data_IF_895712974899
#
_entry.id   IF_895712974899
#
_cell.length_a   1.000
_cell.length_b   1.000
_cell.length_c   1.000
_cell.angle_alpha   90.00
_cell.angle_beta   90.00
_cell.angle_gamma   90.00
#
_symmetry.space_group_name_H-M   'P 1'
#
loop_
_entity.id
_entity.type
_entity.pdbx_description
1 polymer ?
#
# COMPACT_ATOMS: atom_id res chain seq x y z
N UNK A 1 6.94 -23.85 -17.95
CA UNK A 1 6.45 -23.50 -17.13
C UNK A 1 6.82 -22.36 -16.29
N UNK A 2 7.81 -21.71 -16.68
CA UNK A 2 8.40 -20.47 -16.21
C UNK A 2 7.39 -19.25 -17.02
N UNK A 3 7.13 -19.38 -18.73
CA UNK A 3 6.32 -18.58 -19.09
C UNK A 3 5.08 -18.45 -18.95
N UNK A 4 4.20 -20.03 -18.34
CA UNK A 4 3.13 -19.97 -17.39
C UNK A 4 2.92 -18.71 -16.40
N UNK A 5 3.95 -19.02 -15.65
CA UNK A 5 3.49 -18.37 -14.35
C UNK A 5 4.26 -16.76 -14.57
N UNK A 6 5.03 -16.27 -15.35
CA UNK A 6 5.36 -14.87 -15.95
C UNK A 6 4.07 -14.06 -16.20
N UNK A 7 3.34 -14.90 -17.02
CA UNK A 7 2.32 -14.26 -18.02
C UNK A 7 1.53 -13.97 -17.22
N UNK A 8 0.81 -15.05 -16.42
CA UNK A 8 0.00 -14.50 -14.84
C UNK A 8 -0.20 -13.93 -14.22
N UNK A 9 1.51 -13.52 -13.55
CA UNK A 9 1.41 -12.71 -12.99
C UNK A 9 1.84 -11.01 -13.43
N UNK A 10 2.09 -11.00 -14.64
CA UNK A 10 1.84 -9.76 -15.90
C UNK A 10 0.07 -9.64 -15.54
N UNK A 11 -0.67 -10.74 -16.60
CA UNK A 11 -1.90 -10.12 -16.09
C UNK A 11 -2.92 -9.90 -15.06
N UNK A 12 -1.98 -10.45 -13.98
CA UNK A 12 -2.47 -9.87 -12.73
C UNK A 12 -2.14 -8.56 -12.02
N UNK A 13 -0.89 -8.33 -12.33
CA UNK A 13 -0.71 -6.90 -12.37
C UNK A 13 -1.61 -5.95 -13.14
N UNK A 14 -1.72 -6.39 -14.29
CA UNK A 14 -2.58 -5.41 -15.26
C UNK A 14 -3.66 -5.31 -15.13
N UNK A 15 -4.78 -6.12 -13.97
CA UNK A 15 -6.09 -6.52 -14.09
C UNK A 15 -6.22 -5.16 -12.48
N UNK A 16 -4.75 -5.37 -11.78
CA UNK A 16 -4.45 -4.38 -10.53
C UNK A 16 -4.15 -3.03 -10.88
N UNK A 17 -4.08 -2.84 -12.00
CA UNK A 17 -3.78 -1.09 -12.51
C UNK A 17 -4.93 -0.44 -12.27
N UNK A 18 -6.19 -0.67 -12.82
CA UNK A 18 -7.38 0.13 -12.72
C UNK A 18 -7.59 0.84 -11.04
N UNK A 19 -7.38 0.00 -10.23
CA UNK A 19 -7.23 -0.61 -8.47
C UNK A 19 -6.46 0.56 -8.19
N UNK A 20 -5.41 0.25 -8.45
CA UNK A 20 -4.03 1.28 -8.33
C UNK A 20 -4.04 2.82 -8.42
N UNK A 21 -5.00 2.99 -9.60
CA UNK A 21 -5.22 4.21 -10.56
C UNK A 21 -5.66 4.93 -9.01
N UNK A 22 -7.16 4.58 -8.87
CA UNK A 22 -8.14 4.65 -8.10
C UNK A 22 -7.90 4.87 -6.71
N UNK A 23 -6.77 4.40 -6.38
CA UNK A 23 -5.80 4.26 -4.72
C UNK A 23 -5.12 6.04 -4.76
N UNK A 24 -4.50 6.22 -5.98
CA UNK A 24 -3.85 7.03 -5.91
C UNK A 24 -4.57 8.71 -5.88
N UNK A 25 -6.00 8.58 -6.81
CA UNK A 25 -6.46 9.78 -7.32
C UNK A 25 -7.61 9.78 -6.01
N UNK A 26 -7.74 9.04 -4.94
CA UNK A 26 -9.09 9.08 -4.10
C UNK A 26 -8.15 9.30 -2.72
N UNK A 27 -6.65 8.83 -2.21
CA UNK A 27 -5.61 9.60 -1.70
C UNK A 27 -4.98 11.05 -1.84
N UNK A 28 -4.77 11.41 -2.86
CA UNK A 28 -4.35 12.85 -3.43
C UNK A 28 -5.71 13.68 -3.02
N UNK A 29 -7.03 13.28 -3.18
CA UNK A 29 -7.77 14.07 -3.02
C UNK A 29 -7.92 14.58 -1.73
N UNK A 30 -8.42 13.41 -1.29
CA UNK A 30 -8.32 13.14 0.70
C UNK A 30 -7.25 13.87 1.24
N UNK A 31 -6.16 14.59 0.52
CA UNK A 31 -4.61 14.33 1.41
C UNK A 31 -4.06 15.80 0.62
N UNK A 32 -4.37 16.49 -0.26
CA UNK A 32 -4.55 17.79 -0.87
C UNK A 32 -3.50 18.69 -0.39
N UNK A 33 -2.62 19.03 -0.67
CA UNK A 33 -2.41 20.79 -0.10
C UNK A 33 -1.55 21.69 -1.16
N UNK A 34 -2.21 22.56 -1.35
CA UNK A 34 -1.64 23.56 -2.92
C UNK A 34 -1.12 22.53 -3.61
N UNK A 35 -0.21 22.84 -4.40
CA UNK A 35 0.61 21.96 -5.57
C UNK A 35 0.60 20.29 -5.05
N UNK A 36 0.87 19.92 -3.98
CA UNK A 36 1.38 18.84 -4.09
C UNK A 36 0.43 17.95 -2.56
N UNK A 37 0.42 17.18 -1.64
CA UNK A 37 -0.05 16.66 -0.73
C UNK A 37 0.52 16.91 0.68
N UNK A 38 0.23 16.75 1.73
CA UNK A 38 0.81 16.76 2.84
C UNK A 38 0.00 15.80 3.64
N UNK A 39 1.08 14.70 4.16
CA UNK A 39 0.58 13.81 5.12
C UNK A 39 1.61 12.96 6.44
N UNK A 40 1.71 13.82 7.30
CA UNK A 40 2.30 14.14 8.43
C UNK A 40 2.49 12.79 8.83
N UNK A 41 3.53 12.19 9.25
CA UNK A 41 3.99 10.98 10.20
C UNK A 41 3.18 11.14 11.29
N UNK A 42 2.22 9.87 11.40
CA UNK A 42 1.52 9.96 13.05
C UNK A 42 0.27 10.94 13.09
N UNK A 43 0.24 11.62 11.44
CA UNK A 43 -1.00 12.47 11.84
C UNK A 43 -2.30 11.84 11.15
N UNK A 44 -3.17 12.70 10.78
CA UNK A 44 -4.20 12.61 9.95
C UNK A 44 -4.13 12.25 8.88
N UNK A 45 -3.25 12.42 7.96
CA UNK A 45 -3.02 12.22 6.45
C UNK A 45 -2.36 10.94 6.25
N UNK A 46 -1.30 10.71 6.73
CA UNK A 46 -1.03 9.49 7.46
C UNK A 46 -1.98 8.30 7.82
N UNK A 47 -3.19 8.77 8.77
CA UNK A 47 -3.49 7.69 9.39
C UNK A 47 -4.89 7.67 8.23
N UNK A 48 -5.03 8.60 7.06
CA UNK A 48 -6.24 8.03 5.91
C UNK A 48 -5.48 6.99 4.89
N UNK A 49 -4.05 7.52 4.99
CA UNK A 49 -3.06 6.44 3.67
C UNK A 49 -3.46 5.05 4.16
N UNK A 50 -3.20 4.67 5.75
CA UNK A 50 -3.06 3.45 6.29
C UNK A 50 -4.72 2.54 6.57
N UNK A 51 -5.35 3.71 6.58
CA UNK A 51 -6.80 3.49 6.77
C UNK A 51 -7.19 2.86 4.94
N UNK A 52 -7.00 3.40 3.84
CA UNK A 52 -7.02 3.58 2.92
C UNK A 52 -6.28 1.91 2.38
N UNK A 53 -4.94 1.67 2.46
CA UNK A 53 -4.37 0.32 2.28
C UNK A 53 -4.50 -0.83 3.43
N UNK A 54 -5.70 -0.65 4.41
CA UNK A 54 -6.38 -1.89 5.63
C UNK A 54 -7.24 -2.39 4.77
N UNK A 55 -8.32 -1.26 4.24
CA UNK A 55 -9.16 -1.59 3.19
C UNK A 55 -9.01 -2.17 1.94
N UNK A 56 -8.13 -2.04 0.76
CA UNK A 56 -7.72 -2.56 0.19
C UNK A 56 -7.19 -3.90 0.56
N UNK A 57 -6.42 -4.02 1.54
CA UNK A 57 -6.22 -4.88 1.95
C UNK A 57 -6.85 -5.99 2.45
N UNK A 58 -7.63 -5.56 2.75
CA UNK A 58 -9.22 -6.58 3.14
C UNK A 58 -10.13 -6.96 1.95
N UNK A 59 -9.98 -6.40 1.08
CA UNK A 59 -10.88 -6.59 0.05
C UNK A 59 -9.66 -8.05 -0.88
N UNK A 60 -8.75 -7.89 -0.49
CA UNK A 60 -7.71 -8.85 -0.80
C UNK A 60 -7.08 -10.12 -0.09
N UNK A 61 -8.34 -10.25 0.71
CA UNK A 61 -8.02 -11.25 1.99
C UNK A 61 -7.40 -11.24 2.84
N UNK A 62 -5.93 -10.13 3.08
CA UNK A 62 -4.72 -10.48 3.85
C UNK A 62 -4.95 -10.17 5.36
N UNK A 63 -3.97 -10.47 6.13
CA UNK A 63 -4.35 -10.48 7.34
C UNK A 63 -3.77 -9.69 7.53
N UNK A 64 -4.77 -8.61 8.59
CA UNK A 64 -3.98 -7.24 9.15
C UNK A 64 -3.57 -7.24 10.53
N UNK A 65 -2.65 -6.57 11.06
CA UNK A 65 -1.70 -6.33 12.20
C UNK A 65 -1.09 -5.22 12.26
N UNK A 66 -1.06 -4.33 13.60
CA UNK A 66 0.17 -3.29 13.89
C UNK A 66 0.61 -3.58 15.11
N UNK A 67 2.06 -2.51 15.09
CA UNK A 67 2.69 -2.78 16.20
C UNK A 67 2.46 -1.70 17.14
N UNK A 68 3.45 -1.79 18.89
CA UNK A 68 3.28 -0.23 19.12
C UNK A 68 4.21 1.09 18.84
N UNK A 69 4.52 1.24 17.42
CA UNK A 69 5.39 2.05 16.91
C UNK A 69 4.49 2.26 16.01
N UNK A 70 3.52 2.31 15.12
CA UNK A 70 2.41 2.46 14.36
C UNK A 70 2.28 1.61 12.56
N UNK A 71 3.09 0.79 12.58
CA UNK A 71 3.93 0.34 11.83
C UNK A 71 2.02 -0.74 11.35
N UNK A 72 1.83 -0.51 9.83
CA UNK A 72 0.44 -1.34 9.40
C UNK A 72 1.31 -2.61 8.47
N UNK A 73 0.97 -3.62 8.87
CA UNK A 73 1.04 -5.53 8.52
C UNK A 73 -0.18 -5.74 8.06
N UNK A 74 -0.06 -6.04 6.35
CA UNK A 74 -1.04 -6.64 5.66
C UNK A 74 -0.40 -7.94 5.19
N UNK A 75 -0.52 -9.27 5.72
CA UNK A 75 0.40 -10.32 5.65
C UNK A 75 -0.63 -11.15 4.62
N UNK A 76 0.15 -12.12 3.55
CA UNK A 76 -0.80 -13.00 2.97
C UNK A 76 0.58 -14.05 3.21
N UNK A 77 -0.55 -15.25 4.43
CA UNK A 77 -0.14 -16.09 5.08
C UNK A 77 0.70 -17.02 4.10
N UNK A 78 1.68 -17.57 4.20
CA UNK A 78 2.15 -18.69 4.01
C UNK A 78 1.92 -20.53 4.02
N UNK A 79 2.82 -21.25 3.52
CA UNK A 79 1.95 -22.50 3.99
C UNK A 79 2.75 -22.79 5.15
N UNK A 80 3.68 -22.12 5.28
CA UNK A 80 4.74 -22.55 6.74
C UNK A 80 5.01 -21.19 7.86
N UNK A 81 3.78 -21.23 8.59
CA UNK A 81 3.59 -20.21 9.85
C UNK A 81 4.47 -19.81 10.06
N UNK A 82 5.37 -20.67 10.48
CA UNK A 82 6.64 -20.52 11.93
C UNK A 82 7.98 -20.20 10.90
N UNK A 83 8.06 -20.19 9.50
CA UNK A 83 9.40 -19.60 8.75
C UNK A 83 9.18 -17.99 8.88
N UNK A 84 10.41 -17.36 8.60
CA UNK A 84 10.74 -16.03 8.59
C UNK A 84 9.66 -15.85 7.26
N UNK A 85 9.30 -14.65 7.64
CA UNK A 85 8.37 -13.71 6.66
C UNK A 85 9.37 -13.05 5.77
N UNK A 86 9.02 -12.88 4.37
CA UNK A 86 9.67 -12.37 3.27
C UNK A 86 8.65 -10.77 3.60
N UNK A 87 9.54 -9.62 3.30
CA UNK A 87 9.39 -8.52 4.28
C UNK A 87 9.68 -7.53 2.61
N UNK A 88 8.46 -6.96 2.35
CA UNK A 88 8.38 -5.35 1.49
C UNK A 88 7.59 -4.32 1.98
N UNK A 89 8.23 -3.29 2.17
CA UNK A 89 7.24 -2.25 2.68
C UNK A 89 8.02 -0.90 2.24
N UNK A 90 7.39 0.19 2.70
CA UNK A 90 7.55 1.61 2.15
C UNK A 90 6.70 2.02 3.18
N UNK A 91 6.32 3.80 3.07
CA UNK A 91 5.68 4.60 3.72
C UNK A 91 4.83 5.31 3.47
N UNK A 92 3.49 5.51 4.45
CA UNK A 92 2.49 6.80 3.66
C UNK A 92 2.71 8.16 4.16
N UNK A 93 3.52 8.49 4.57
CA UNK A 93 3.29 9.92 5.04
C UNK A 93 4.55 10.49 4.07
N UNK A 94 4.21 11.83 3.83
CA UNK A 94 4.98 13.07 3.14
C UNK A 94 5.71 14.08 3.90
N UNK A 95 6.91 14.80 3.08
CA UNK A 95 6.84 16.24 3.29
C UNK A 95 5.73 16.74 3.28
N UNK A 96 5.56 18.32 3.86
CA UNK A 96 4.71 19.33 3.35
C UNK A 96 4.87 19.38 2.00
N UNK A 97 3.59 19.80 1.33
CA UNK A 97 3.30 19.79 -0.35
C UNK A 97 4.13 18.98 -1.33
N UNK A 98 4.59 18.00 -0.95
CA UNK A 98 5.02 16.58 -1.00
C UNK A 98 4.57 15.86 -2.46
N UNK A 99 5.05 14.90 -2.81
CA UNK A 99 4.61 14.09 -4.39
C UNK A 99 3.85 13.21 -3.16
N UNK A 100 2.50 12.63 -4.17
CA UNK A 100 1.86 11.85 -4.10
C UNK A 100 2.07 10.18 -3.55
N UNK A 101 2.97 10.06 -4.75
CA UNK A 101 3.45 9.09 -4.83
C UNK A 101 4.89 8.65 -3.60
N UNK A 102 5.14 9.69 -3.46
CA UNK A 102 6.40 9.47 -2.53
C UNK A 102 5.88 8.49 -1.10
N UNK A 103 6.68 7.34 -1.20
CA UNK A 103 6.21 6.27 -0.28
C UNK A 103 4.86 5.17 -0.74
N UNK A 104 4.08 6.02 -0.96
CA UNK A 104 2.72 5.21 -1.50
C UNK A 104 3.07 4.13 -2.63
N UNK A 105 3.46 4.80 -3.65
CA UNK A 105 4.47 3.70 -4.47
C UNK A 105 4.68 2.59 -4.20
N UNK A 106 5.60 2.47 -3.57
CA UNK A 106 6.04 1.60 -2.75
C UNK A 106 5.76 0.02 -2.13
N UNK A 107 4.40 1.00 -1.39
CA UNK A 107 3.41 0.47 -0.23
C UNK A 107 2.91 -0.11 -1.48
N UNK A 108 2.22 0.24 -2.64
CA UNK A 108 1.22 -0.62 -3.70
C UNK A 108 1.89 -1.20 -4.30
N UNK A 109 3.35 -0.75 -5.02
CA UNK A 109 3.89 -2.36 -5.81
C UNK A 109 4.34 -3.55 -4.95
N UNK A 110 4.61 -3.44 -3.18
CA UNK A 110 4.54 -4.69 -2.51
C UNK A 110 3.32 -5.58 -2.13
#
# INVERSE_FOLDING_TARGET
>A
MTDNFEQALITAVEESMERADQFFLEIEEKTKDGPGVTRVAWGEGEQIGHDMCEAWAKELGLEITGDSTGNLYMTFPGEDREAPPFIVGSHMDTVPCGGNYDGAAGVISG
#
